data_IF_381810554035
#
_entry.id   IF_381810554035
#
_cell.length_a   1.000
_cell.length_b   1.000
_cell.length_c   1.000
_cell.angle_alpha   90.00
_cell.angle_beta   90.00
_cell.angle_gamma   90.00
#
_symmetry.space_group_name_H-M   'P 1'
#
loop_
_entity.id
_entity.type
_entity.pdbx_description
1 polymer ?
#
# COMPACT_ATOMS: atom_id res chain seq x y z
N UNK A 1 -13.80 -7.35 -10.72
CA UNK A 1 -14.97 -6.25 -11.06
C UNK A 1 -16.38 -6.85 -10.31
N UNK A 2 -16.58 -6.03 -9.46
CA UNK A 2 -17.98 -6.39 -8.59
C UNK A 2 -19.43 -5.60 -9.01
N UNK A 3 -19.35 -4.94 -10.48
CA UNK A 3 -20.64 -3.98 -10.67
C UNK A 3 -21.13 -4.39 -12.04
N UNK A 4 -20.51 -5.80 -12.54
CA UNK A 4 -21.09 -6.32 -13.48
C UNK A 4 -21.15 -5.22 -14.81
N UNK A 5 -19.97 -4.64 -15.24
CA UNK A 5 -19.75 -3.54 -16.19
C UNK A 5 -19.02 -4.57 -17.49
N UNK A 6 -19.05 -4.21 -18.42
CA UNK A 6 -18.53 -5.11 -19.84
C UNK A 6 -17.85 -4.03 -20.81
N UNK A 7 -18.74 -2.71 -20.12
CA UNK A 7 -17.91 -1.66 -21.21
C UNK A 7 -16.14 -1.54 -21.36
N UNK A 8 -16.07 -1.62 -22.37
CA UNK A 8 -14.34 -1.73 -22.66
C UNK A 8 -13.57 -0.63 -22.34
N UNK A 9 -14.29 0.71 -22.59
CA UNK A 9 -13.72 2.05 -22.37
C UNK A 9 -13.89 2.28 -20.70
N UNK A 10 -15.15 1.73 -20.33
CA UNK A 10 -15.28 1.88 -18.51
C UNK A 10 -13.90 0.93 -18.32
N UNK A 11 -13.90 -0.11 -18.43
CA UNK A 11 -12.75 -1.26 -17.43
C UNK A 11 -11.08 -0.32 -17.85
N UNK A 12 -10.97 0.15 -19.58
CA UNK A 12 -9.50 0.48 -19.21
C UNK A 12 -8.86 1.59 -18.76
N UNK A 13 -10.60 2.54 -18.71
CA UNK A 13 -9.63 3.93 -17.86
C UNK A 13 -10.06 3.32 -15.85
N UNK A 14 -10.81 2.82 -15.83
CA UNK A 14 -10.90 1.76 -14.27
C UNK A 14 -9.16 1.70 -14.42
N UNK A 15 -8.25 0.88 -14.76
CA UNK A 15 -6.96 0.34 -14.89
C UNK A 15 -5.97 1.70 -14.99
N UNK A 16 -6.53 2.61 -15.59
CA UNK A 16 -5.60 3.88 -15.90
C UNK A 16 -5.82 5.29 -15.28
N UNK A 17 -7.02 5.53 -14.38
CA UNK A 17 -7.30 6.23 -13.34
C UNK A 17 -6.30 6.84 -12.17
N UNK A 18 -5.68 6.14 -12.30
CA UNK A 18 -3.94 6.31 -11.15
C UNK A 18 -2.87 6.31 -12.24
N UNK A 19 -2.89 6.22 -13.42
CA UNK A 19 -1.81 7.20 -14.43
C UNK A 19 -1.55 8.47 -14.49
N UNK A 20 -2.33 9.13 -15.03
CA UNK A 20 -1.93 10.29 -14.63
C UNK A 20 -1.97 10.87 -13.10
N UNK A 21 -2.50 10.71 -12.16
CA UNK A 21 -2.66 11.26 -11.24
C UNK A 21 -0.83 11.07 -10.33
N UNK A 22 -0.22 10.00 -10.76
CA UNK A 22 1.35 9.54 -10.29
C UNK A 22 2.34 9.30 -11.00
N UNK A 23 1.93 9.36 -12.54
CA UNK A 23 2.98 9.16 -13.88
C UNK A 23 3.74 10.33 -14.40
N UNK A 24 4.35 10.18 -15.13
CA UNK A 24 4.89 11.14 -16.05
C UNK A 24 4.15 11.05 -17.70
N UNK A 25 3.12 9.87 -17.48
CA UNK A 25 2.11 9.90 -18.50
C UNK A 25 1.19 11.37 -18.92
N UNK A 26 1.33 11.77 -20.10
CA UNK A 26 0.29 12.56 -20.39
C UNK A 26 -1.44 12.15 -20.91
N UNK A 27 -2.26 12.76 -20.99
CA UNK A 27 -3.45 12.72 -21.62
C UNK A 27 -3.14 12.36 -22.91
N UNK A 28 -2.23 13.15 -23.56
CA UNK A 28 -2.01 12.71 -25.48
C UNK A 28 -1.64 11.29 -25.74
N UNK A 29 -0.59 10.78 -24.97
CA UNK A 29 0.15 9.51 -24.62
C UNK A 29 -1.29 8.52 -25.00
N UNK A 30 -2.20 8.98 -23.69
CA UNK A 30 -3.20 8.17 -23.56
C UNK A 30 -4.06 8.07 -24.21
N UNK A 31 -4.51 9.09 -25.09
CA UNK A 31 -5.47 9.10 -26.50
C UNK A 31 -4.96 8.01 -27.45
N UNK A 32 -3.48 8.67 -27.91
CA UNK A 32 -2.60 8.00 -28.71
C UNK A 32 -3.08 6.19 -28.85
N UNK A 33 -2.91 5.86 -27.40
CA UNK A 33 -2.58 4.42 -27.08
C UNK A 33 -4.47 3.47 -27.16
N UNK A 34 -5.29 4.83 -26.65
CA UNK A 34 -6.37 3.52 -26.04
C UNK A 34 -7.11 4.76 -26.16
N UNK A 35 -7.36 5.83 -27.08
CA UNK A 35 -8.59 6.22 -27.98
C UNK A 35 -9.03 7.48 -26.63
N UNK A 36 -9.57 8.70 -27.58
CA UNK A 36 -10.35 9.22 -27.09
C UNK A 36 -11.37 9.29 -25.93
N UNK A 37 -12.21 8.17 -26.27
CA UNK A 37 -13.03 7.99 -25.19
C UNK A 37 -12.40 7.56 -24.17
N UNK A 38 -11.27 6.44 -23.63
CA UNK A 38 -10.49 6.26 -22.42
C UNK A 38 -10.06 7.66 -21.83
N UNK A 39 -9.02 8.28 -22.70
CA UNK A 39 -8.61 10.12 -22.03
C UNK A 39 -9.79 10.81 -21.65
N UNK A 40 -11.03 10.72 -22.17
CA UNK A 40 -11.99 11.63 -21.57
C UNK A 40 -12.60 11.41 -20.54
N UNK A 41 -12.42 9.82 -19.90
CA UNK A 41 -12.75 9.42 -18.79
C UNK A 41 -11.65 9.30 -17.80
N UNK A 42 -10.62 9.06 -17.99
CA UNK A 42 -9.45 9.30 -16.98
C UNK A 42 -9.20 11.09 -16.93
N UNK A 43 -9.56 11.67 -17.71
CA UNK A 43 -9.35 13.24 -17.68
C UNK A 43 -10.74 13.34 -16.37
N UNK A 44 -11.78 13.35 -16.48
CA UNK A 44 -13.05 13.42 -15.70
C UNK A 44 -12.42 12.57 -14.48
N UNK A 45 -11.66 11.63 -14.22
CA UNK A 45 -11.29 11.65 -12.88
C UNK A 45 -10.35 12.18 -12.18
N UNK A 46 -9.24 13.05 -12.98
CA UNK A 46 -8.07 13.31 -12.74
C UNK A 46 -8.01 14.64 -11.76
N UNK A 47 -7.33 14.42 -10.32
CA UNK A 47 -7.23 15.85 -9.81
C UNK A 47 -6.72 16.79 -9.62
N UNK A 48 -7.02 18.19 -9.52
CA UNK A 48 -5.84 19.29 -9.60
C UNK A 48 -5.03 18.90 -8.60
N UNK A 49 -3.63 18.87 -8.87
CA UNK A 49 -2.79 18.70 -7.90
C UNK A 49 -2.01 19.83 -7.27
N UNK A 50 -2.33 20.88 -7.71
CA UNK A 50 -2.64 22.36 -6.80
C UNK A 50 -2.87 22.45 -5.44
N UNK A 51 -4.38 21.77 -5.72
CA UNK A 51 -5.23 21.87 -4.39
C UNK A 51 -4.88 21.15 -3.08
N UNK A 52 -5.07 21.68 -1.89
CA UNK A 52 -4.86 20.90 -0.48
C UNK A 52 -5.58 19.57 -0.48
N UNK A 53 -5.68 18.66 0.05
CA UNK A 53 -6.71 17.33 0.41
C UNK A 53 -7.89 18.21 0.67
N UNK A 54 -8.31 18.75 1.31
CA UNK A 54 -9.81 19.25 1.95
C UNK A 54 -10.10 20.11 0.77
N UNK A 55 -9.82 20.46 0.10
CA UNK A 55 -9.93 21.54 -1.32
C UNK A 55 -10.44 20.61 -3.14
N UNK A 56 -9.32 19.30 -3.10
CA UNK A 56 -9.42 18.25 -3.49
C UNK A 56 -10.72 17.63 -3.43
N UNK A 57 -11.02 17.06 -2.14
CA UNK A 57 -12.45 16.38 -1.75
C UNK A 57 -13.97 17.27 -2.13
N UNK A 58 -13.78 18.28 -1.68
CA UNK A 58 -14.66 19.98 -2.18
C UNK A 58 -14.67 19.71 -3.60
N UNK A 59 -13.67 20.18 -4.25
CA UNK A 59 -13.75 20.20 -5.83
C UNK A 59 -14.75 19.32 -6.62
N UNK A 60 -14.23 17.57 -5.70
CA UNK A 60 -14.55 16.80 -6.75
C UNK A 60 -15.78 16.55 -6.43
N UNK A 61 -16.63 16.98 -5.25
CA UNK A 61 -18.17 16.99 -5.28
C UNK A 61 -19.16 17.86 -5.71
N UNK A 62 -18.43 19.02 -6.06
CA UNK A 62 -18.79 20.35 -7.10
C UNK A 62 -18.60 19.54 -8.17
N UNK A 63 -17.71 18.69 -9.03
CA UNK A 63 -17.65 18.25 -10.16
C UNK A 63 -19.01 16.75 -10.55
N UNK A 64 -19.05 16.26 -9.46
CA UNK A 64 -19.87 14.86 -9.32
C UNK A 64 -20.74 15.19 -10.23
N UNK A 65 -21.80 15.80 -10.48
CA UNK A 65 -23.33 16.03 -11.54
C UNK A 65 -22.64 15.97 -12.68
N UNK A 66 -21.38 16.32 -13.06
CA UNK A 66 -21.30 16.67 -14.42
C UNK A 66 -20.04 15.60 -15.03
N UNK A 67 -19.85 14.48 -14.18
CA UNK A 67 -19.30 13.25 -14.40
C UNK A 67 -20.24 12.36 -14.95
N UNK A 68 -19.17 11.87 -16.42
CA UNK A 68 -19.79 10.62 -16.78
C UNK A 68 -20.36 9.74 -15.88
N UNK A 69 -21.44 8.27 -16.36
CA UNK A 69 -21.95 7.22 -15.87
C UNK A 69 -20.49 6.76 -15.38
N UNK A 70 -19.35 6.48 -16.57
CA UNK A 70 -18.54 5.74 -16.73
C UNK A 70 -17.48 6.40 -15.88
N UNK A 71 -17.41 7.42 -15.37
CA UNK A 71 -16.58 8.14 -14.63
C UNK A 71 -17.15 7.78 -12.87
N UNK A 72 -18.61 8.12 -12.87
CA UNK A 72 -19.02 7.56 -11.63
C UNK A 72 -19.32 6.39 -11.14
N UNK A 73 -18.96 5.84 -12.01
CA UNK A 73 -19.05 3.98 -11.86
C UNK A 73 -17.57 3.54 -11.14
N UNK A 74 -16.90 4.30 -11.85
CA UNK A 74 -15.02 3.80 -11.47
C UNK A 74 -14.77 4.52 -10.13
N UNK A 75 -15.34 5.29 -10.12
CA UNK A 75 -15.20 6.28 -8.82
C UNK A 75 -15.72 5.36 -7.50
N UNK A 76 -17.44 5.13 -7.17
CA UNK A 76 -17.58 4.63 -6.80
C UNK A 76 -16.83 3.26 -6.34
N UNK A 77 -16.88 2.51 -7.37
CA UNK A 77 -15.80 1.27 -7.44
C UNK A 77 -14.70 1.14 -6.40
N UNK A 78 -13.66 2.42 -6.94
CA UNK A 78 -12.57 3.03 -6.16
C UNK A 78 -12.83 3.26 -4.74
N UNK A 79 -14.35 3.71 -4.36
CA UNK A 79 -14.58 4.18 -3.36
C UNK A 79 -14.63 2.84 -2.14
N UNK A 80 -15.48 1.72 -2.77
CA UNK A 80 -15.62 0.42 -2.34
C UNK A 80 -13.94 0.12 -2.13
N UNK A 81 -12.81 -0.45 -2.68
CA UNK A 81 -11.86 -0.58 -2.35
C UNK A 81 -11.34 0.24 -0.74
N UNK A 82 -11.52 1.21 -1.48
CA UNK A 82 -11.22 1.96 0.22
C UNK A 82 -11.66 1.70 1.41
N UNK A 83 -13.23 1.94 1.26
CA UNK A 83 -13.77 1.22 2.53
C UNK A 83 -13.61 -0.13 2.61
N UNK A 84 -12.97 -1.39 1.63
CA UNK A 84 -12.97 -2.43 2.04
C UNK A 84 -11.45 -2.50 2.87
N UNK A 85 -10.70 -1.75 2.82
CA UNK A 85 -9.11 -1.68 2.99
C UNK A 85 -8.95 -0.67 3.84
N UNK A 86 -10.53 0.07 4.81
CA UNK A 86 -10.34 1.12 5.57
C UNK A 86 -9.95 0.00 7.04
N UNK A 87 -8.61 0.69 7.47
CA UNK A 87 -8.41 0.64 9.35
C UNK A 87 -8.85 1.42 10.12
N UNK A 88 -9.05 1.27 11.36
CA UNK A 88 -9.94 2.20 12.31
C UNK A 88 -8.56 2.17 13.50
N UNK A 89 -7.40 0.94 13.77
CA UNK A 89 -6.69 1.59 14.33
C UNK A 89 -6.00 1.92 14.94
N UNK A 90 -5.56 3.27 14.28
CA UNK A 90 -4.44 4.42 14.39
C UNK A 90 -5.31 5.75 14.61
N UNK A 91 -6.52 5.87 13.92
CA UNK A 91 -7.11 7.40 14.51
C UNK A 91 -8.77 7.03 13.97
N UNK A 92 -9.58 7.21 15.14
CA UNK A 92 -10.72 7.42 15.47
C UNK A 92 -11.14 8.20 14.23
N UNK A 93 -10.73 9.39 14.45
CA UNK A 93 -11.32 10.47 13.76
C UNK A 93 -10.82 10.96 12.21
N UNK A 94 -9.77 10.34 11.63
CA UNK A 94 -9.42 10.34 10.32
C UNK A 94 -10.30 9.19 9.82
N UNK A 95 -10.59 7.87 10.43
CA UNK A 95 -11.49 7.02 10.38
C UNK A 95 -12.53 7.10 9.63
N UNK A 96 -13.51 8.05 11.26
CA UNK A 96 -14.66 8.76 10.81
C UNK A 96 -14.86 9.94 9.61
N UNK A 97 -13.49 10.96 9.17
CA UNK A 97 -13.72 11.82 8.46
C UNK A 97 -13.36 11.05 6.97
N UNK A 98 -13.07 9.56 6.58
CA UNK A 98 -12.77 9.38 5.52
C UNK A 98 -14.47 8.35 5.42
N UNK A 99 -14.82 7.96 6.04
CA UNK A 99 -15.99 7.35 5.85
C UNK A 99 -17.71 8.20 5.84
N UNK A 100 -17.11 9.35 6.29
CA UNK A 100 -18.30 10.84 5.73
C UNK A 100 -18.08 10.63 4.52
N UNK A 101 -16.36 11.29 3.92
CA UNK A 101 -16.20 11.42 2.99
C UNK A 101 -16.80 10.26 1.84
N UNK A 102 -16.68 9.20 1.99
CA UNK A 102 -17.10 7.98 1.53
C UNK A 102 -18.47 8.10 1.16
N UNK A 103 -19.60 8.45 2.10
CA UNK A 103 -21.09 8.25 2.17
C UNK A 103 -21.27 9.45 1.56
N UNK A 104 -20.51 10.44 1.13
CA UNK A 104 -20.77 12.02 0.11
C UNK A 104 -20.65 11.49 -1.21
N UNK A 105 -19.50 10.93 -1.47
CA UNK A 105 -19.34 10.41 -2.54
C UNK A 105 -20.45 8.98 -3.40
N UNK A 106 -20.73 8.07 -2.73
CA UNK A 106 -21.92 7.19 -2.84
C UNK A 106 -23.24 7.78 -3.12
N UNK A 107 -23.49 9.00 -2.12
CA UNK A 107 -24.70 9.63 -2.38
C UNK A 107 -24.64 10.44 -3.91
N UNK A 108 -23.31 10.93 -4.39
CA UNK A 108 -23.13 11.84 -5.52
C UNK A 108 -23.02 10.98 -6.55
N UNK A 109 -22.70 9.44 -6.69
CA UNK A 109 -22.92 8.95 -7.83
C UNK A 109 -23.67 7.56 -7.72
N UNK A 110 -24.32 7.66 -7.06
CA UNK A 110 -25.97 7.26 -6.89
C UNK A 110 -26.75 6.83 -8.41
N UNK A 111 -27.59 5.73 -8.08
CA UNK A 111 -28.51 5.27 -9.90
C UNK A 111 -27.38 5.03 -11.07
N UNK A 112 -26.15 5.30 -11.07
CA UNK A 112 -25.95 4.98 -12.29
C UNK A 112 -25.12 3.23 -12.46
N UNK A 113 -25.12 2.97 -11.11
CA UNK A 113 -24.81 1.31 -11.08
C UNK A 113 -25.69 0.65 -9.66
N UNK A 114 -26.65 0.18 -9.85
CA UNK A 114 -27.31 -0.30 -8.97
C UNK A 114 -26.64 -1.71 -8.18
N UNK A 115 -25.39 -2.26 -8.64
CA UNK A 115 -25.18 -3.50 -8.32
C UNK A 115 -24.07 -2.96 -7.09
N UNK A 116 -23.49 -1.67 -7.52
CA UNK A 116 -22.25 -0.97 -7.17
C UNK A 116 -23.36 -0.47 -5.83
N UNK A 117 -24.01 0.32 -6.13
CA UNK A 117 -24.59 1.22 -5.08
C UNK A 117 -25.15 0.24 -3.96
N UNK A 118 -25.82 -0.74 -4.30
CA UNK A 118 -25.78 -1.82 -3.24
C UNK A 118 -24.54 -2.42 -2.31
N UNK A 119 -23.49 -2.58 -2.82
CA UNK A 119 -22.30 -2.97 -2.57
C UNK A 119 -21.44 -1.83 -1.20
N UNK A 120 -22.01 -0.82 -2.22
CA UNK A 120 -21.27 0.36 -1.17
C UNK A 120 -22.13 0.96 -0.21
N UNK A 121 -23.33 1.08 -0.36
CA UNK A 121 -23.93 0.56 1.10
C UNK A 121 -23.53 -0.36 2.09
N UNK A 122 -23.37 -1.62 1.89
CA UNK A 122 -23.56 -2.32 3.02
C UNK A 122 -21.91 -2.52 3.48
N UNK A 123 -20.70 -1.91 2.66
CA UNK A 123 -19.90 -1.69 3.11
C UNK A 123 -19.46 -0.11 4.01
N UNK A 124 -20.55 0.97 3.98
CA UNK A 124 -20.76 2.14 4.52
C UNK A 124 -21.13 1.35 6.15
N UNK A 125 -22.15 0.21 6.11
CA UNK A 125 -22.70 0.18 7.29
C UNK A 125 -21.64 -0.87 8.14
N UNK A 126 -20.78 -1.41 7.33
CA UNK A 126 -20.02 -2.34 8.11
C UNK A 126 -18.99 -1.72 8.56
N UNK A 127 -18.27 -0.52 8.12
CA UNK A 127 -17.41 1.04 8.01
C UNK A 127 -17.62 0.96 9.39
N UNK A 128 -19.28 1.75 9.44
CA UNK A 128 -20.00 2.24 10.76
C UNK A 128 -19.80 1.42 11.72
N UNK A 129 -19.59 0.13 11.75
CA UNK A 129 -20.27 -0.67 12.69
C UNK A 129 -18.64 -1.12 13.25
N UNK A 130 -17.58 -1.05 12.50
CA UNK A 130 -16.52 -0.78 12.77
C UNK A 130 -16.10 0.42 13.83
N UNK A 131 -16.29 1.86 13.09
CA UNK A 131 -16.38 2.87 13.97
C UNK A 131 -16.78 2.73 15.45
N UNK A 132 -18.41 2.15 15.38
CA UNK A 132 -18.83 2.20 16.72
C UNK A 132 -18.37 1.29 17.74
N UNK A 133 -17.59 -0.03 17.21
CA UNK A 133 -17.36 -1.15 17.77
C UNK A 133 -16.05 -0.49 18.51
N UNK A 134 -15.11 0.30 17.62
CA UNK A 134 -13.85 0.82 17.86
C UNK A 134 -13.84 2.01 18.68
N UNK A 135 -14.75 2.78 18.94
CA UNK A 135 -15.43 3.99 20.05
C UNK A 135 -15.84 2.99 21.20
N UNK A 136 -16.32 1.83 21.10
CA UNK A 136 -16.25 1.30 22.91
C UNK A 136 -15.57 1.03 22.76
N UNK A 137 -14.24 0.33 22.41
CA UNK A 137 -13.24 -0.56 23.04
C UNK A 137 -12.60 -1.71 22.15
N UNK A 138 -14.13 -1.91 21.15
CA UNK A 138 -14.35 -3.87 20.98
C UNK A 138 -13.82 -3.54 19.73
N UNK A 139 -12.39 -3.14 19.80
CA UNK A 139 -11.55 -3.14 18.41
C UNK A 139 -11.34 -4.46 17.33
N UNK A 140 -12.04 -4.17 16.21
CA UNK A 140 -11.72 -5.43 15.38
C UNK A 140 -10.36 -6.53 15.18
N UNK A 141 -10.35 -7.24 15.49
CA UNK A 141 -9.04 -8.23 14.95
C UNK A 141 -8.06 -8.06 14.01
N UNK A 142 -6.63 -7.55 14.15
CA UNK A 142 -6.21 -7.26 12.89
C UNK A 142 -6.08 -8.59 12.32
N UNK A 143 -6.23 -8.27 11.02
CA UNK A 143 -5.66 -9.13 9.67
C UNK A 143 -5.03 -9.98 10.25
N UNK A 144 -5.28 -11.33 10.27
CA UNK A 144 -4.00 -12.39 10.24
C UNK A 144 -3.60 -12.73 9.48
N UNK A 145 -2.29 -13.15 9.28
CA UNK A 145 -1.89 -13.48 8.21
C UNK A 145 -2.19 -14.30 7.69
N UNK A 146 -2.45 -14.61 6.00
CA UNK A 146 -2.98 -15.52 5.29
C UNK A 146 -2.23 -16.87 5.74
N UNK A 147 -3.22 -17.79 5.55
CA UNK A 147 -2.77 -19.24 5.87
C UNK A 147 -1.31 -19.33 4.94
N UNK A 148 -0.71 -20.57 5.08
CA UNK A 148 -0.05 -21.05 3.62
C UNK A 148 0.07 -20.82 2.13
N UNK A 149 -1.63 -21.74 2.64
CA UNK A 149 -1.66 -21.93 1.25
C UNK A 149 -2.67 -20.61 0.61
N UNK A 150 -2.88 -19.60 1.17
CA UNK A 150 -3.18 -17.76 0.24
C UNK A 150 -2.11 -17.34 -0.28
N UNK A 151 -0.62 -18.05 -0.13
CA UNK A 151 0.71 -17.43 -0.71
C UNK A 151 0.40 -17.90 -2.04
N UNK A 152 -0.36 -18.93 -2.41
CA UNK A 152 -0.81 -19.17 -3.95
C UNK A 152 -1.75 -18.57 -4.51
N UNK A 153 -1.88 -17.27 -4.17
CA UNK A 153 -2.93 -16.53 -4.43
C UNK A 153 -2.44 -15.56 -5.70
N UNK A 154 -2.85 -15.54 -6.74
CA UNK A 154 -2.16 -14.96 -7.98
C UNK A 154 -1.83 -13.03 -8.04
N UNK A 155 -3.25 -12.83 -7.30
CA UNK A 155 -3.39 -11.22 -7.40
C UNK A 155 -1.95 -11.23 -6.11
N UNK A 156 -1.83 -11.67 -4.94
CA UNK A 156 -0.78 -11.79 -4.13
C UNK A 156 0.68 -11.65 -4.80
N UNK A 157 0.84 -12.72 -5.61
CA UNK A 157 1.99 -12.78 -6.07
C UNK A 157 2.61 -11.71 -7.28
N UNK A 158 1.23 -11.50 -7.75
CA UNK A 158 1.45 -9.98 -9.19
C UNK A 158 1.89 -8.90 -8.85
N UNK A 159 1.03 -8.45 -7.39
CA UNK A 159 1.43 -7.12 -6.81
C UNK A 159 3.00 -7.42 -5.78
N UNK A 160 3.16 -8.96 -5.28
CA UNK A 160 4.50 -8.28 -5.12
C UNK A 160 6.03 -8.66 -6.24
N UNK A 161 5.31 -8.71 -7.44
CA UNK A 161 6.18 -9.38 -8.71
C UNK A 161 6.28 -7.30 -9.00
N UNK A 162 5.40 -6.92 -9.09
CA UNK A 162 5.52 -5.37 -9.43
C UNK A 162 6.56 -4.64 -8.39
N UNK A 163 7.09 -5.10 -7.24
CA UNK A 163 7.63 -4.74 -6.26
C UNK A 163 7.43 -3.24 -6.16
N UNK A 164 8.18 -2.38 -4.76
CA UNK A 164 8.45 -1.39 -4.17
C UNK A 164 9.29 -0.32 -4.86
N UNK A 165 8.52 0.88 -4.78
CA UNK A 165 8.94 1.98 -5.79
C UNK A 165 10.54 2.67 -4.68
N UNK A 166 9.56 2.68 -3.29
CA UNK A 166 10.27 3.39 -2.38
C UNK A 166 10.52 2.82 -0.83
N UNK A 167 10.80 3.19 0.10
CA UNK A 167 11.09 2.41 1.45
C UNK A 167 11.76 4.02 2.33
N UNK A 168 11.08 4.28 3.22
CA UNK A 168 11.97 5.20 4.12
C UNK A 168 11.49 4.42 5.90
N UNK A 169 12.66 4.51 6.30
CA UNK A 169 12.36 4.54 7.75
C UNK A 169 13.64 5.62 8.98
N UNK A 170 12.07 6.01 9.51
CA UNK A 170 13.01 6.80 10.76
C UNK A 170 13.36 5.82 11.93
N UNK A 171 14.58 6.45 12.05
CA UNK A 171 15.06 5.69 13.55
C UNK A 171 14.59 6.51 14.97
N UNK A 172 13.31 6.44 15.29
CA UNK A 172 12.73 7.48 16.02
C UNK A 172 13.70 7.65 17.40
N UNK A 173 13.58 5.93 18.46
CA UNK A 173 14.04 5.57 19.08
C UNK A 173 14.59 4.56 19.47
N UNK A 174 15.04 3.78 20.75
CA UNK A 174 15.66 2.53 20.58
C UNK A 174 14.88 1.37 20.68
N UNK A 175 13.28 1.43 20.99
CA UNK A 175 12.33 0.19 20.98
C UNK A 175 11.76 0.32 19.86
N UNK A 176 11.62 1.27 18.79
CA UNK A 176 10.82 1.51 17.51
C UNK A 176 11.50 2.29 16.60
N UNK A 177 10.75 1.91 15.17
CA UNK A 177 11.32 3.01 14.19
C UNK A 177 9.73 2.79 13.47
N UNK A 178 9.45 4.03 12.60
CA UNK A 178 8.20 4.38 11.66
C UNK A 178 9.30 4.03 10.37
N UNK A 179 7.66 3.63 9.67
CA UNK A 179 8.33 3.26 8.37
C UNK A 179 6.80 3.90 7.48
N UNK A 180 7.82 3.81 6.11
CA UNK A 180 6.94 4.21 4.97
C UNK A 180 7.54 3.86 3.93
N UNK A 181 6.69 2.76 3.06
CA UNK A 181 6.28 2.47 1.88
C UNK A 181 5.65 2.97 0.95
N UNK A 182 6.04 3.65 -0.40
CA UNK A 182 5.78 4.14 -1.56
C UNK A 182 4.42 5.26 -0.78
N UNK A 183 3.20 5.16 -1.34
CA UNK A 183 2.57 6.21 -0.89
C UNK A 183 1.57 5.59 0.56
N UNK A 184 1.81 4.59 1.20
CA UNK A 184 1.35 4.37 1.93
C UNK A 184 1.58 5.16 3.44
N UNK A 185 0.40 4.88 4.44
CA UNK A 185 0.47 5.31 5.75
C UNK A 185 1.68 4.97 6.55
N UNK A 186 2.21 5.84 7.14
CA UNK A 186 3.56 5.13 8.13
C UNK A 186 2.89 4.42 9.44
N UNK A 187 3.43 3.60 9.07
CA UNK A 187 3.44 2.48 10.53
C UNK A 187 4.76 1.79 11.09
N UNK A 188 4.91 1.88 12.03
CA UNK A 188 5.76 1.61 13.57
C UNK A 188 6.05 0.12 13.44
N UNK A 189 7.44 -0.24 13.53
CA UNK A 189 8.38 -1.45 13.82
C UNK A 189 9.06 -1.59 15.24
N UNK A 190 8.89 -2.73 15.88
CA UNK A 190 9.96 -3.68 16.95
C UNK A 190 11.50 -2.67 15.82
N UNK A 191 12.22 -2.33 16.65
CA UNK A 191 13.65 -1.98 16.26
C UNK A 191 14.42 -3.17 15.31
N UNK A 192 14.10 -4.32 15.92
CA UNK A 192 14.54 -5.69 15.07
C UNK A 192 14.06 -6.12 14.40
N UNK A 193 12.72 -5.70 13.40
CA UNK A 193 12.41 -5.76 12.22
C UNK A 193 12.77 -5.08 11.72
N UNK A 194 12.67 -3.22 12.03
CA UNK A 194 13.03 -2.44 11.44
C UNK A 194 14.65 -2.22 10.80
N UNK A 195 15.97 -3.23 11.40
CA UNK A 195 16.36 -3.72 11.07
C UNK A 195 17.02 -4.66 10.30
N UNK A 196 16.19 -6.01 10.41
CA UNK A 196 15.90 -6.85 9.28
C UNK A 196 15.71 -6.08 8.44
N UNK A 197 14.37 -5.57 8.07
CA UNK A 197 13.62 -4.96 6.48
C UNK A 197 15.13 -4.17 6.15
N UNK A 198 15.92 -3.06 6.77
CA UNK A 198 16.61 -2.26 6.37
C UNK A 198 17.99 -3.19 5.88
N UNK A 199 18.13 -4.51 6.21
CA UNK A 199 19.40 -5.00 5.58
C UNK A 199 18.81 -5.99 4.56
N UNK A 200 17.25 -6.97 4.36
CA UNK A 200 17.07 -7.16 3.25
C UNK A 200 17.02 -6.36 2.27
N UNK A 201 16.64 -4.86 2.77
CA UNK A 201 16.14 -3.79 1.35
C UNK A 201 17.38 -3.14 0.65
N UNK A 202 18.95 -2.86 1.28
CA UNK A 202 20.02 -2.48 1.05
C UNK A 202 21.31 -3.06 1.20
N UNK A 203 21.49 -4.07 1.90
CA UNK A 203 22.58 -4.99 1.79
C UNK A 203 22.70 -5.63 0.64
N UNK A 204 24.28 -4.87 0.10
CA UNK A 204 24.52 -5.53 -1.23
C UNK A 204 24.82 -4.63 -2.55
N UNK A 205 25.12 -5.38 -3.22
CA UNK A 205 24.87 -4.05 -4.75
C UNK A 205 23.30 -4.95 -5.31
N UNK A 206 22.48 -4.11 -6.21
CA UNK A 206 21.63 -4.57 -6.59
C UNK A 206 21.54 -5.59 -7.53
N UNK A 207 20.65 -6.38 -7.92
CA UNK A 207 20.49 -7.45 -8.15
C UNK A 207 20.49 -7.47 -9.89
N UNK A 208 20.68 -7.90 -10.28
CA UNK A 208 20.40 -7.84 -12.08
C UNK A 208 19.55 -7.29 -12.50
N UNK A 209 18.25 -7.74 -11.17
CA UNK A 209 16.81 -7.28 -11.85
C UNK A 209 16.93 -6.00 -11.56
N UNK A 210 17.67 -5.70 -11.12
CA UNK A 210 17.24 -3.87 -10.85
C UNK A 210 16.75 -3.71 -9.20
N UNK A 211 16.37 -4.93 -8.59
CA UNK A 211 15.54 -5.28 -7.39
C UNK A 211 16.82 -5.07 -6.46
N UNK A 212 16.70 -5.18 -4.85
CA UNK A 212 17.45 -5.15 -3.82
C UNK A 212 18.44 -6.66 -4.04
N UNK A 213 19.57 -7.03 -3.65
CA UNK A 213 19.97 -8.08 -3.17
C UNK A 213 19.82 -9.19 -2.77
N UNK A 214 19.71 -10.66 -3.08
CA UNK A 214 20.09 -11.83 -2.06
C UNK A 214 20.71 -11.40 -0.85
N UNK A 215 20.58 -11.51 0.07
CA UNK A 215 20.79 -11.79 1.63
C UNK A 215 21.08 -12.85 2.10
N UNK A 216 22.73 -14.09 1.82
CA UNK A 216 21.90 -15.30 2.80
C UNK A 216 21.99 -14.75 4.09
N UNK A 217 21.17 -15.96 4.68
CA UNK A 217 20.50 -15.90 6.11
C UNK A 217 21.35 -15.80 7.20
N UNK A 218 22.57 -16.79 6.68
CA UNK A 218 24.20 -16.14 7.87
C UNK A 218 24.25 -14.90 7.37
N UNK A 219 24.35 -13.95 6.64
CA UNK A 219 25.39 -13.04 6.24
C UNK A 219 24.06 -11.97 7.75
N UNK A 220 22.90 -12.06 7.25
CA UNK A 220 21.84 -11.42 8.18
C UNK A 220 22.13 -11.57 9.72
N UNK A 221 22.62 -12.32 9.71
CA UNK A 221 23.33 -12.48 11.51
C UNK A 221 23.80 -11.82 11.78
N UNK A 222 25.45 -11.71 10.91
CA UNK A 222 26.35 -11.09 11.01
C UNK A 222 25.76 -9.77 11.11
N UNK A 223 24.92 -9.43 10.49
CA UNK A 223 24.80 -8.29 10.11
C UNK A 223 23.94 -7.44 11.16
N UNK A 224 23.15 -8.17 11.93
CA UNK A 224 22.32 -8.21 12.88
C UNK A 224 23.37 -7.81 13.90
N UNK A 225 24.14 -8.37 14.31
CA UNK A 225 24.91 -8.85 15.32
C UNK A 225 25.79 -7.37 15.37
N UNK A 226 26.40 -6.88 13.75
CA UNK A 226 27.37 -5.52 13.94
C UNK A 226 26.56 -4.21 14.25
N UNK A 227 25.09 -4.66 13.76
CA UNK A 227 24.53 -3.33 14.28
C UNK A 227 23.66 -3.16 15.36
N UNK A 228 23.72 -3.96 16.01
CA UNK A 228 23.38 -4.03 17.43
C UNK A 228 24.52 -4.34 18.71
N UNK A 229 25.28 -4.61 18.10
CA UNK A 229 26.61 -4.30 19.23
C UNK A 229 26.27 -5.82 20.33
N UNK A 230 25.23 -6.57 19.86
CA UNK A 230 25.26 -7.46 21.48
C UNK A 230 25.94 -8.62 20.93
N UNK A 231 26.17 -9.65 21.74
CA UNK A 231 25.93 -11.03 21.32
C UNK A 231 24.40 -11.85 21.12
N UNK A 232 23.77 -11.60 20.17
CA UNK A 232 22.88 -12.20 19.94
C UNK A 232 23.27 -13.72 20.05
N UNK A 233 22.30 -14.56 20.48
CA UNK A 233 22.33 -16.07 20.60
C UNK A 233 21.44 -16.56 19.82
N UNK A 234 21.20 -16.08 18.44
CA UNK A 234 20.26 -16.28 17.08
C UNK A 234 20.87 -17.61 16.17
N UNK A 235 20.36 -18.90 16.50
CA UNK A 235 20.47 -19.98 15.62
C UNK A 235 19.64 -19.67 14.42
N UNK A 236 19.89 -20.66 13.36
CA UNK A 236 19.17 -20.50 11.66
C UNK A 236 17.52 -20.44 11.65
N UNK A 237 16.77 -21.05 12.95
CA UNK A 237 15.38 -20.79 13.00
C UNK A 237 14.75 -19.71 13.72
N UNK A 238 16.18 -18.89 14.12
CA UNK A 238 15.50 -17.50 14.52
C UNK A 238 15.06 -16.83 13.81
N UNK A 239 16.21 -16.59 12.40
CA UNK A 239 16.02 -15.74 11.41
C UNK A 239 14.60 -16.32 10.95
N UNK A 240 14.27 -17.37 10.51
CA UNK A 240 12.99 -17.62 9.89
C UNK A 240 11.70 -16.92 10.95
N UNK A 241 12.06 -17.44 11.96
CA UNK A 241 10.97 -16.45 13.04
C UNK A 241 10.80 -14.83 13.03
N UNK A 242 12.32 -14.22 13.13
CA UNK A 242 11.93 -12.26 12.86
C UNK A 242 11.21 -12.09 11.45
N UNK A 243 12.11 -13.54 10.22
CA UNK A 243 11.31 -13.46 8.99
C UNK A 243 9.65 -13.35 9.03
N UNK A 244 9.10 -14.08 9.23
CA UNK A 244 7.66 -14.72 9.58
C UNK A 244 6.99 -13.73 10.57
N UNK A 245 8.18 -13.50 11.13
CA UNK A 245 7.50 -12.00 11.97
C UNK A 245 7.11 -10.82 11.50
N UNK A 246 7.78 -10.35 10.20
CA UNK A 246 8.52 -9.24 9.70
C UNK A 246 7.15 -9.33 8.59
N UNK A 247 6.86 -10.56 7.88
CA UNK A 247 6.11 -11.07 6.92
C UNK A 247 4.87 -10.61 7.83
N UNK A 248 4.39 -11.00 8.61
CA UNK A 248 3.07 -10.68 9.65
C UNK A 248 2.90 -9.49 10.63
N UNK A 249 3.70 -8.47 10.58
CA UNK A 249 3.50 -7.38 11.00
C UNK A 249 3.26 -6.30 9.27
N UNK A 250 4.19 -6.55 8.23
CA UNK A 250 3.95 -5.88 6.75
C UNK A 250 2.42 -6.23 6.47
N UNK A 251 2.24 -7.16 7.21
CA UNK A 251 0.53 -7.91 6.22
C UNK A 251 -0.42 -6.83 7.15
N UNK A 252 -0.42 -7.24 8.53
CA UNK A 252 -1.17 -6.44 9.24
C UNK A 252 -1.02 -4.88 9.48
N UNK A 253 0.19 -4.07 8.48
CA UNK A 253 0.02 -2.59 8.03
C UNK A 253 -0.42 -2.26 5.96
N UNK A 254 -1.07 -3.50 5.83
CA UNK A 254 -1.52 -3.59 4.50
C UNK A 254 -0.31 -3.63 3.24
N UNK A 255 1.06 -4.43 4.14
CA UNK A 255 2.02 -4.42 2.68
C UNK A 255 1.95 -5.96 2.50
N UNK A 256 1.94 -6.19 1.34
CA UNK A 256 2.24 -6.98 0.67
C UNK A 256 3.74 -8.34 1.64
N UNK A 257 2.77 -9.35 2.13
CA UNK A 257 4.04 -9.93 2.95
C UNK A 257 4.88 -10.82 1.65
N UNK A 258 4.62 -10.98 0.81
CA UNK A 258 5.35 -11.70 -0.32
C UNK A 258 7.06 -10.16 -0.65
N UNK A 259 6.76 -9.22 -0.81
CA UNK A 259 7.46 -8.33 -0.86
C UNK A 259 9.09 -8.96 -0.14
N UNK A 260 8.74 -9.64 0.80
CA UNK A 260 9.99 -9.95 1.64
C UNK A 260 10.29 -11.71 1.42
N UNK A 261 10.63 -11.80 -0.04
CA UNK A 261 11.01 -12.62 -0.90
C UNK A 261 11.99 -13.28 -0.31
N UNK A 262 11.59 -14.79 0.51
CA UNK A 262 12.71 -15.83 0.78
C UNK A 262 13.03 -16.81 -0.39
N UNK A 263 14.22 -17.03 -0.84
CA UNK A 263 14.89 -18.04 -1.49
C UNK A 263 15.70 -19.03 -0.95
N UNK A 264 15.27 -20.72 -0.96
CA UNK A 264 15.79 -21.38 -0.09
C UNK A 264 17.65 -21.35 -0.62
N UNK A 265 17.93 -21.02 -1.76
CA UNK A 265 19.31 -20.94 -2.16
C UNK A 265 20.16 -19.87 -2.41
N UNK A 266 19.17 -19.05 -2.54
CA UNK A 266 19.62 -17.21 -2.59
C UNK A 266 19.99 -16.56 -1.63
N UNK A 267 18.76 -17.20 -0.39
CA UNK A 267 18.71 -16.81 0.73
C UNK A 267 17.30 -15.27 0.98
N UNK A 268 17.56 -13.83 1.18
CA UNK A 268 16.16 -13.24 1.51
C UNK A 268 16.54 -11.93 0.72
N UNK A 269 15.58 -11.09 0.41
CA UNK A 269 15.92 -9.99 0.43
C UNK A 269 14.31 -9.03 0.06
N UNK A 270 14.28 -8.09 0.36
CA UNK A 270 13.24 -7.17 0.04
C UNK A 270 12.82 -7.10 -1.75
N UNK A 271 11.65 -6.87 -2.15
CA UNK A 271 11.33 -6.60 -3.70
C UNK A 271 11.34 -5.11 -3.62
N UNK A 272 12.24 -4.29 -3.33
CA UNK A 272 12.47 -2.59 -3.76
C UNK A 272 13.51 -2.35 -4.71
N UNK A 273 12.42 -1.68 -5.86
CA UNK A 273 13.71 -1.43 -7.11
C UNK A 273 14.54 -0.02 -6.23
N UNK A 274 15.98 -0.83 -6.58
CA UNK A 274 17.14 0.84 -6.04
C UNK A 274 17.46 1.22 -7.35
N UNK A 275 17.06 2.63 -7.64
CA UNK A 275 17.26 3.50 -8.34
C UNK A 275 18.89 4.54 -7.74
N UNK A 276 19.37 4.44 -6.45
CA UNK A 276 20.44 5.28 -6.16
C UNK A 276 20.83 4.03 -5.47
N UNK A 277 22.45 4.05 -5.08
CA UNK A 277 24.03 2.94 -4.49
C UNK A 277 23.53 3.46 -2.68
N UNK A 278 23.38 2.64 -2.45
CA UNK A 278 23.73 1.92 -0.97
C UNK A 278 23.50 3.72 0.29
N UNK A 279 22.80 3.79 0.98
CA UNK A 279 22.78 4.72 2.06
C UNK A 279 23.14 3.70 3.49
N UNK A 280 24.36 4.28 3.79
CA UNK A 280 25.24 3.94 5.07
C UNK A 280 25.00 3.00 6.39
N UNK A 281 24.55 1.95 6.36
CA UNK A 281 24.06 1.61 8.18
C UNK A 281 23.58 2.51 8.99
N UNK A 282 22.73 2.64 9.75
CA UNK A 282 22.65 3.79 11.03
C UNK A 282 23.21 3.47 11.50
N UNK A 283 24.13 4.79 12.21
CA UNK A 283 24.53 4.61 12.94
C UNK A 283 24.52 5.31 14.29
N UNK A 284 23.53 5.57 14.32
CA UNK A 284 22.55 6.11 15.71
C UNK A 284 21.34 6.55 15.54
N UNK A 285 20.46 7.06 16.64
CA UNK A 285 19.30 7.68 16.51
C UNK A 285 19.33 8.87 15.54
N UNK A 286 17.91 9.01 15.14
CA UNK A 286 18.08 10.37 14.42
C UNK A 286 18.55 10.71 12.74
N UNK A 287 18.77 9.65 12.33
CA UNK A 287 19.67 9.38 11.22
C UNK A 287 18.00 8.82 9.57
N UNK A 288 18.14 9.72 8.63
CA UNK A 288 17.05 9.89 7.87
C UNK A 288 17.76 8.98 6.65
N UNK A 289 17.14 8.05 6.42
CA UNK A 289 17.82 6.92 5.22
C UNK A 289 16.67 7.23 4.45
N UNK A 290 16.21 7.97 3.36
CA UNK A 290 15.32 8.27 2.89
C UNK A 290 16.65 7.81 0.90
N UNK A 291 15.61 7.01 0.52
CA UNK A 291 15.58 6.83 -1.27
C UNK A 291 14.60 7.15 -1.99
N UNK A 292 14.12 8.05 -2.92
CA UNK A 292 13.17 8.04 -3.84
C UNK A 292 13.81 7.86 -5.13
#
# INVERSE_FOLDING_TARGET
>A
MSGGVMDMTTLVACVLQHVLKHGQTTPDEVEEKFGSGVRRVVEELTEERKLTHPARRAARLRLAPQLSDAAKAIWLADTIVNLRTLRIDQTIDASRDDIAWAEKVVRATRGVNARLDVIAEGMLDHARKLLDDARNGRWPPKPRKPSRKRYNDPFLKADAEAGIGSLTIFWDNARTARVKIDSRPIFTLPLTLARMLWIIAFFGKPGQDGLSAFVLKRALLVELRRITGRPYKLGRHSIDRILYRLQDVLYRNGVNPLLVEMCRKRGVRLRLHIRTLNPHPPRGFGELVTIQ
#
